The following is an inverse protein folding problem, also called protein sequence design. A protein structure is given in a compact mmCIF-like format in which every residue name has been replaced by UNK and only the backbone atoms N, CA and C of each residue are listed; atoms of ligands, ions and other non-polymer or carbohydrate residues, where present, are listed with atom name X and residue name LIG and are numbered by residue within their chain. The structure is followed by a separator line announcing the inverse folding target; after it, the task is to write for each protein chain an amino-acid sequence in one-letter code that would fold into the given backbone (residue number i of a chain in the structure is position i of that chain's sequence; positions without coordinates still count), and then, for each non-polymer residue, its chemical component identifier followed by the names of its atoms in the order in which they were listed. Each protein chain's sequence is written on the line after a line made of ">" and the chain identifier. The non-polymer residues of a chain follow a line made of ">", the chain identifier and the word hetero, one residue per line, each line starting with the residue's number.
data_IF_122212773832
#
_entry.id   IF_122212773832
#
_cell.length_a   1.000
_cell.length_b   1.000
_cell.length_c   1.000
_cell.angle_alpha   90.00
_cell.angle_beta   90.00
_cell.angle_gamma   90.00
#
_symmetry.space_group_name_H-M   'P 1'
#
loop_
_entity.id
_entity.type
_entity.pdbx_description
1 polymer ?
#
# COMPACT_ATOMS: atom_id res chain seq x y z
N UNK A 1 -21.17 -24.50 -20.25
CA UNK A 1 -19.87 -24.85 -19.24
C UNK A 1 -19.96 -26.55 -18.64
N UNK A 2 -19.17 -27.35 -18.32
CA UNK A 2 -19.44 -28.84 -18.13
C UNK A 2 -19.85 -29.06 -16.90
N UNK A 3 -20.99 -29.86 -16.68
CA UNK A 3 -21.47 -29.77 -15.33
C UNK A 3 -21.05 -30.43 -14.61
N UNK A 4 -19.94 -31.63 -15.25
CA UNK A 4 -19.32 -32.63 -14.42
C UNK A 4 -17.95 -32.14 -13.39
N UNK A 5 -17.56 -30.98 -14.60
CA UNK A 5 -16.21 -29.75 -13.89
C UNK A 5 -17.10 -29.15 -12.52
N UNK A 6 -18.21 -28.65 -12.60
CA UNK A 6 -18.56 -28.22 -11.84
C UNK A 6 -18.84 -29.20 -10.42
N UNK A 7 -19.58 -30.19 -10.85
CA UNK A 7 -19.64 -31.10 -9.52
C UNK A 7 -18.32 -31.94 -9.33
N UNK A 8 -17.25 -32.15 -9.90
CA UNK A 8 -15.89 -32.50 -9.43
C UNK A 8 -15.40 -30.98 -8.74
N UNK A 9 -14.95 -30.06 -9.16
CA UNK A 9 -14.96 -28.87 -8.34
C UNK A 9 -15.78 -28.58 -6.84
N UNK A 10 -17.15 -29.06 -6.66
CA UNK A 10 -17.51 -29.22 -5.22
C UNK A 10 -17.11 -29.65 -4.85
N UNK A 11 -16.93 -31.47 -5.11
CA UNK A 11 -16.34 -32.39 -4.17
C UNK A 11 -15.35 -32.28 -3.43
N UNK A 12 -14.19 -31.30 -4.52
CA UNK A 12 -12.54 -31.05 -4.26
C UNK A 12 -12.60 -29.85 -3.27
N UNK A 13 -13.57 -28.87 -3.38
CA UNK A 13 -13.63 -26.93 -2.41
C UNK A 13 -14.36 -27.30 -1.42
N UNK A 14 -15.18 -28.68 -1.65
CA UNK A 14 -16.50 -28.18 -0.34
C UNK A 14 -17.48 -27.15 -0.39
N UNK A 15 -17.40 -25.85 -1.08
CA UNK A 15 -18.17 -24.75 -1.18
C UNK A 15 -18.20 -24.21 -2.50
N UNK A 16 -19.74 -23.69 -2.30
CA UNK A 16 -19.61 -22.93 -3.85
C UNK A 16 -19.43 -22.04 -4.54
N UNK A 17 -18.87 -21.35 -3.51
CA UNK A 17 -18.71 -19.71 -3.42
C UNK A 17 -17.04 -20.08 -4.04
N UNK A 18 -16.56 -21.31 -3.64
CA UNK A 18 -14.96 -21.19 -4.17
C UNK A 18 -15.01 -22.07 -5.45
N UNK A 19 -16.10 -22.94 -5.87
CA UNK A 19 -16.22 -23.05 -6.88
C UNK A 19 -16.34 -22.03 -7.84
N UNK A 20 -17.51 -21.38 -7.20
CA UNK A 20 -17.67 -19.95 -8.33
C UNK A 20 -16.79 -19.51 -8.68
N UNK A 21 -15.95 -18.74 -7.67
CA UNK A 21 -14.16 -18.07 -7.87
C UNK A 21 -13.26 -18.86 -8.46
N UNK A 22 -13.60 -20.57 -8.39
CA UNK A 22 -12.75 -21.05 -9.10
C UNK A 22 -12.51 -21.19 -10.20
N UNK A 23 -14.10 -21.09 -10.97
CA UNK A 23 -14.48 -21.35 -11.85
C UNK A 23 -14.40 -19.64 -12.97
N UNK A 24 -14.73 -18.31 -12.15
CA UNK A 24 -14.68 -17.23 -12.41
C UNK A 24 -12.67 -16.98 -13.29
N UNK A 25 -12.22 -17.43 -12.34
CA UNK A 25 -10.20 -17.15 -12.47
C UNK A 25 -10.20 -18.43 -13.68
N UNK A 26 -10.04 -19.18 -13.44
CA UNK A 26 -9.32 -20.57 -14.00
C UNK A 26 -9.67 -20.98 -15.01
N UNK A 27 -11.84 -20.87 -15.35
CA UNK A 27 -12.26 -21.49 -16.31
C UNK A 27 -12.68 -23.27 -15.95
N UNK A 28 -12.41 -23.62 -16.82
CA UNK A 28 -13.35 -25.13 -16.70
C UNK A 28 -11.99 -26.49 -16.44
N UNK A 29 -10.63 -25.50 -16.46
CA UNK A 29 -9.70 -26.56 -16.04
C UNK A 29 -9.49 -27.60 -14.69
N UNK A 30 -9.67 -28.05 -14.67
CA UNK A 30 -9.19 -28.29 -12.99
C UNK A 30 -7.88 -29.29 -12.58
N UNK A 31 -7.08 -28.09 -11.54
CA UNK A 31 -6.09 -27.75 -11.26
C UNK A 31 -5.85 -28.17 -9.62
N UNK A 32 -5.08 -29.16 -9.18
CA UNK A 32 -5.19 -29.71 -7.92
C UNK A 32 -3.98 -28.78 -7.09
N UNK A 33 -3.29 -28.03 -7.57
CA UNK A 33 -2.10 -27.39 -6.80
C UNK A 33 -3.41 -26.29 -6.44
N UNK A 34 -3.69 -25.56 -7.41
CA UNK A 34 -4.74 -24.39 -7.13
C UNK A 34 -5.95 -24.65 -6.18
N UNK A 35 -6.60 -25.44 -6.44
CA UNK A 35 -7.30 -26.09 -5.41
C UNK A 35 -7.06 -26.62 -4.02
N UNK A 36 -5.93 -26.69 -3.92
CA UNK A 36 -4.86 -27.04 -2.73
C UNK A 36 -4.97 -25.39 -2.14
N UNK A 37 -3.75 -24.53 -3.03
CA UNK A 37 -3.49 -23.34 -2.15
C UNK A 37 -5.32 -22.60 -1.99
N UNK A 38 -6.00 -22.86 -2.63
CA UNK A 38 -7.72 -22.08 -2.13
C UNK A 38 -8.01 -22.87 -0.87
N UNK A 39 -7.93 -24.03 -0.82
CA UNK A 39 -8.15 -24.46 0.78
C UNK A 39 -7.10 -24.26 1.74
N UNK A 40 -5.63 -24.21 1.36
CA UNK A 40 -5.21 -23.93 2.35
C UNK A 40 -4.83 -22.52 2.45
N UNK A 41 -4.98 -21.23 1.88
CA UNK A 41 -5.75 -19.82 1.75
C UNK A 41 -7.04 -19.94 2.49
N UNK A 42 -7.93 -20.89 2.35
CA UNK A 42 -9.15 -20.62 3.46
C UNK A 42 -8.86 -21.36 4.92
N UNK A 43 -7.62 -21.86 5.14
CA UNK A 43 -7.78 -22.49 6.51
C UNK A 43 -6.58 -21.51 6.79
N UNK A 44 -5.97 -20.65 6.77
CA UNK A 44 -5.51 -19.30 7.38
C UNK A 44 -6.36 -18.69 8.23
N UNK A 45 -7.71 -18.67 8.09
CA UNK A 45 -8.98 -17.82 8.67
C UNK A 45 -9.91 -19.10 9.25
N UNK A 46 -9.60 -20.12 10.13
CA UNK A 46 -10.79 -20.71 10.54
C UNK A 46 -11.14 -19.54 11.97
N UNK A 47 -11.61 -18.61 11.48
CA UNK A 47 -12.91 -18.21 12.66
C UNK A 47 -13.47 -17.64 11.19
N UNK A 48 -14.74 -17.97 10.56
CA UNK A 48 -15.64 -17.46 10.11
C UNK A 48 -16.28 -16.25 10.67
N UNK A 49 -16.00 -15.30 10.07
CA UNK A 49 -15.72 -13.73 10.62
C UNK A 49 -17.29 -13.38 10.07
N UNK A 50 -18.32 -14.04 10.85
CA UNK A 50 -19.56 -14.13 10.36
C UNK A 50 -20.03 -11.97 9.88
N UNK A 51 -20.21 -11.86 8.83
CA UNK A 51 -20.75 -10.71 8.54
C UNK A 51 -20.97 -10.28 6.85
N UNK A 52 -21.28 -9.09 6.65
CA UNK A 52 -21.66 -8.49 4.93
C UNK A 52 -20.24 -8.18 4.84
N UNK A 53 -19.59 -8.39 3.52
CA UNK A 53 -18.46 -7.84 2.65
C UNK A 53 -18.33 -6.71 3.04
N UNK A 54 -17.07 -5.86 3.74
CA UNK A 54 -17.25 -4.23 3.70
C UNK A 54 -16.71 -3.84 2.11
N UNK A 55 -16.09 -4.52 1.42
CA UNK A 55 -15.47 -4.26 -0.02
C UNK A 55 -16.45 -4.08 -1.13
N UNK A 56 -16.47 -3.17 -2.00
CA UNK A 56 -17.32 -3.22 -3.31
C UNK A 56 -16.49 -2.86 -4.18
N UNK A 57 -16.64 -3.20 -5.73
CA UNK A 57 -15.89 -2.98 -7.02
C UNK A 57 -16.19 -1.70 -7.33
N UNK A 58 -15.28 -1.25 -8.40
CA UNK A 58 -15.31 -0.08 -9.27
C UNK A 58 -14.29 -0.42 -10.27
N UNK A 59 -15.23 -0.18 -11.72
CA UNK A 59 -14.63 -0.01 -12.53
C UNK A 59 -14.05 1.30 -13.31
N UNK A 60 -12.67 1.19 -13.41
CA UNK A 60 -12.01 2.39 -13.80
C UNK A 60 -11.15 2.43 -14.96
N UNK A 61 -11.23 3.21 -15.67
CA UNK A 61 -10.17 4.37 -16.94
C UNK A 61 -8.69 4.17 -16.71
N UNK A 62 -7.57 3.24 -17.20
CA UNK A 62 -6.30 3.49 -17.26
C UNK A 62 -6.02 4.66 -17.72
N UNK A 63 -5.14 6.32 -17.38
CA UNK A 63 -5.00 6.86 -17.96
C UNK A 63 -3.60 6.49 -19.03
N UNK A 64 -2.95 5.31 -18.77
CA UNK A 64 -1.79 5.31 -19.86
C UNK A 64 -1.93 4.74 -21.24
N UNK A 65 -2.53 3.77 -20.77
CA UNK A 65 -3.11 2.52 -22.11
C UNK A 65 -4.62 2.64 -22.39
N UNK A 66 -5.52 3.64 -21.80
CA UNK A 66 -7.07 4.28 -22.42
C UNK A 66 -7.82 3.05 -22.10
N UNK A 67 -7.40 1.55 -21.19
CA UNK A 67 -8.17 0.33 -21.30
C UNK A 67 -9.47 0.91 -20.06
N UNK A 68 -10.40 0.74 -20.67
CA UNK A 68 -11.26 0.97 -19.74
C UNK A 68 -11.92 0.09 -18.97
N UNK A 69 -11.47 -0.83 -18.70
CA UNK A 69 -12.00 -2.03 -17.67
C UNK A 69 -10.98 -2.81 -16.70
N UNK A 70 -10.57 -1.15 -15.87
CA UNK A 70 -9.78 -1.53 -14.81
C UNK A 70 -10.52 -1.79 -13.30
N UNK A 71 -10.29 -2.69 -13.11
CA UNK A 71 -10.98 -3.08 -11.87
C UNK A 71 -10.12 -2.58 -10.57
N UNK A 72 -11.23 -1.39 -9.49
CA UNK A 72 -10.78 -1.27 -8.50
C UNK A 72 -11.49 -1.80 -7.60
N UNK A 73 -11.07 -1.80 -5.88
CA UNK A 73 -11.56 -2.20 -5.01
C UNK A 73 -11.94 -0.99 -4.03
N UNK A 74 -12.72 -0.71 -3.33
CA UNK A 74 -12.52 -0.14 -2.28
C UNK A 74 -13.98 -0.16 -1.27
N UNK A 75 -13.59 0.52 0.26
CA UNK A 75 -14.08 0.13 1.46
C UNK A 75 -15.23 0.81 1.77
N UNK A 76 -16.91 0.30 2.21
CA UNK A 76 -17.97 0.92 2.20
C UNK A 76 -17.80 2.04 3.58
N UNK A 77 -18.42 3.01 3.20
CA UNK A 77 -18.39 4.09 4.32
C UNK A 77 -18.51 3.31 5.39
N UNK A 78 -17.62 3.53 7.07
CA UNK A 78 -17.77 3.14 7.81
C UNK A 78 -17.92 1.81 8.31
N UNK A 79 -17.47 0.78 7.41
CA UNK A 79 -17.66 -0.90 7.34
C UNK A 79 -16.31 -1.24 7.95
N UNK A 80 -15.29 -0.85 8.43
CA UNK A 80 -13.96 -0.78 8.99
C UNK A 80 -13.45 0.34 9.48
N UNK A 81 -12.85 -0.07 11.16
CA UNK A 81 -11.74 0.89 12.03
C UNK A 81 -10.52 0.84 11.08
N UNK A 82 -9.83 2.16 11.04
CA UNK A 82 -8.63 1.78 10.67
C UNK A 82 -7.58 2.63 11.69
N UNK A 83 -6.74 2.00 11.75
CA UNK A 83 -5.60 2.05 12.50
C UNK A 83 -4.71 1.75 12.33
N UNK A 84 -3.20 3.14 12.31
CA UNK A 84 -2.02 2.58 12.35
C UNK A 84 -1.21 2.05 12.84
N UNK A 85 -0.07 0.95 13.00
CA UNK A 85 0.85 0.30 13.67
C UNK A 85 1.61 1.18 13.21
N UNK A 86 2.74 1.04 14.30
CA UNK A 86 3.84 1.96 14.69
C UNK A 86 4.74 2.54 13.42
N UNK A 87 4.31 1.93 12.43
CA UNK A 87 5.31 2.43 11.00
C UNK A 87 4.12 3.17 10.27
N UNK A 88 2.83 3.39 10.59
CA UNK A 88 1.69 4.03 9.93
C UNK A 88 1.03 3.65 9.14
N UNK A 89 1.52 2.40 8.85
CA UNK A 89 0.73 1.66 7.87
C UNK A 89 -0.60 1.27 8.32
N UNK A 90 -1.98 1.08 7.43
CA UNK A 90 -3.27 0.86 7.96
C UNK A 90 -3.50 -0.62 8.25
N UNK A 91 -3.90 -0.67 9.63
CA UNK A 91 -4.81 -2.13 9.89
C UNK A 91 -6.23 -1.55 9.94
N UNK A 92 -6.80 -2.70 9.81
CA UNK A 92 -8.76 -2.35 9.26
C UNK A 92 -8.67 -4.02 10.26
N UNK A 93 -10.09 -3.56 10.66
CA UNK A 93 -10.72 -4.14 11.63
C UNK A 93 -12.66 -3.72 11.34
N UNK A 94 -12.93 -5.47 11.42
CA UNK A 94 -14.51 -4.99 11.00
C UNK A 94 -15.25 -4.04 11.99
N UNK A 95 -16.44 -3.49 11.49
CA UNK A 95 -17.39 -2.67 12.57
C UNK A 95 -18.61 -3.07 12.18
N UNK A 96 -19.66 -3.02 13.36
CA UNK A 96 -20.69 -3.39 13.42
C UNK A 96 -20.67 -5.16 12.41
N UNK A 97 -21.68 -4.77 11.49
CA UNK A 97 -21.86 -6.19 10.96
C UNK A 97 -21.41 -6.46 9.77
N UNK A 98 -20.15 -5.85 9.50
CA UNK A 98 -19.42 -6.02 8.20
C UNK A 98 -18.19 -7.04 9.30
N UNK A 99 -17.99 -8.17 8.30
CA UNK A 99 -16.36 -8.96 8.63
C UNK A 99 -15.30 -7.65 8.75
N UNK A 100 -13.87 -8.31 9.07
CA UNK A 100 -12.59 -8.07 9.09
C UNK A 100 -12.09 -7.93 7.40
N UNK A 101 -11.76 -6.90 7.10
CA UNK A 101 -10.99 -7.57 5.51
C UNK A 101 -9.57 -6.73 6.10
N UNK A 102 -7.90 -7.71 5.77
CA UNK A 102 -7.07 -6.85 4.93
C UNK A 102 -7.25 -6.24 3.50
N UNK A 103 -7.60 -5.10 3.78
CA UNK A 103 -7.87 -3.75 2.80
C UNK A 103 -6.57 -3.55 2.13
N UNK A 104 -5.12 -3.53 2.89
CA UNK A 104 -3.58 -4.01 2.48
C UNK A 104 -3.71 -4.50 0.75
N UNK A 105 -4.51 -6.14 1.42
CA UNK A 105 -4.08 -6.54 -0.42
C UNK A 105 -4.98 -6.59 -1.89
N UNK A 106 -5.98 -5.16 -1.13
CA UNK A 106 -6.31 -4.61 -2.23
C UNK A 106 -6.61 -3.35 -2.67
N UNK A 107 -5.84 -2.90 -1.65
CA UNK A 107 -5.74 -1.21 -1.76
C UNK A 107 -5.08 -0.72 -3.17
N UNK A 108 -3.81 -1.60 -3.66
CA UNK A 108 -3.29 -1.31 -5.07
C UNK A 108 -4.10 -1.94 -5.92
N UNK A 109 -4.47 -0.44 -7.36
CA UNK A 109 -5.36 -1.18 -8.12
C UNK A 109 -4.38 -1.33 -8.90
N UNK A 110 -4.66 -2.29 -10.55
CA UNK A 110 -3.25 -2.50 -11.17
C UNK A 110 -4.49 -2.63 -12.61
N UNK A 111 -3.59 -1.68 -13.71
CA UNK A 111 -4.17 -1.70 -15.01
C UNK A 111 -3.75 -3.28 -15.56
N UNK A 112 -5.22 -4.20 -15.64
CA UNK A 112 -4.86 -5.61 -16.26
C UNK A 112 -4.05 -5.26 -17.85
N UNK A 113 -4.23 -4.81 -18.55
CA UNK A 113 -3.21 -4.31 -19.99
C UNK A 113 -1.96 -3.94 -19.73
N UNK A 114 -1.92 -2.87 -18.87
CA UNK A 114 -0.31 -1.91 -19.15
C UNK A 114 0.29 -1.95 -17.62
N UNK A 115 -0.23 -3.03 -16.71
CA UNK A 115 0.23 -2.81 -15.72
C UNK A 115 0.70 -1.73 -14.91
N UNK A 116 0.60 -0.84 -15.43
CA UNK A 116 -0.29 0.64 -14.50
C UNK A 116 -0.96 0.33 -12.93
N UNK A 117 -0.23 0.93 -12.14
CA UNK A 117 -0.35 0.30 -10.65
C UNK A 117 -0.41 2.06 -10.30
N UNK A 118 -1.54 1.87 -9.17
CA UNK A 118 -1.45 3.04 -7.98
C UNK A 118 -2.79 2.94 -6.67
N UNK A 119 -2.24 2.98 -5.59
CA UNK A 119 -2.91 3.12 -4.29
C UNK A 119 -3.94 4.03 -4.58
N UNK A 120 -3.64 5.06 -5.06
CA UNK A 120 -4.38 6.37 -4.82
C UNK A 120 -5.35 6.08 -6.46
N UNK A 121 -7.24 5.71 -5.95
CA UNK A 121 -7.92 6.06 -7.10
C UNK A 121 -8.09 7.35 -7.64
N UNK A 122 -7.50 8.48 -7.55
CA UNK A 122 -7.20 9.81 -8.31
C UNK A 122 -6.57 9.52 -9.27
N UNK A 123 -5.52 8.31 -9.11
CA UNK A 123 -5.09 8.33 -10.66
C UNK A 123 -5.27 7.78 -11.86
N UNK A 124 -6.75 7.29 -11.37
CA UNK A 124 -7.32 6.88 -12.53
C UNK A 124 -8.33 7.88 -13.19
N UNK A 125 -8.72 7.40 -13.91
CA UNK A 125 -10.12 8.15 -14.40
C UNK A 125 -11.41 7.59 -14.14
N UNK A 126 -12.05 7.67 -13.17
CA UNK A 126 -13.58 7.62 -12.66
C UNK A 126 -14.53 7.41 -13.87
N UNK A 127 -15.28 6.87 -13.95
CA UNK A 127 -16.87 6.92 -14.82
C UNK A 127 -17.97 7.02 -13.67
N UNK A 128 -18.70 8.15 -13.37
CA UNK A 128 -19.45 7.88 -12.27
C UNK A 128 -20.85 7.51 -13.10
N UNK A 129 -21.12 6.71 -12.30
CA UNK A 129 -22.68 5.67 -12.42
C UNK A 129 -23.82 6.39 -12.81
N UNK A 130 -24.20 7.38 -12.14
CA UNK A 130 -25.18 8.21 -11.77
C UNK A 130 -25.29 8.97 -12.98
N UNK A 131 -23.95 10.00 -13.42
CA UNK A 131 -24.43 10.73 -14.40
C UNK A 131 -23.13 10.68 -15.76
N UNK A 132 -22.98 9.41 -15.94
CA UNK A 132 -21.86 9.12 -17.01
C UNK A 132 -20.71 10.27 -17.36
N UNK A 133 -20.77 10.91 -16.11
CA UNK A 133 -19.51 11.99 -16.07
C UNK A 133 -18.24 11.44 -15.95
N UNK A 134 -17.25 11.79 -16.70
CA UNK A 134 -15.75 11.26 -16.38
C UNK A 134 -14.96 12.14 -15.47
N UNK A 135 -14.65 11.78 -14.29
CA UNK A 135 -13.34 12.47 -13.34
C UNK A 135 -12.41 11.90 -14.01
N UNK A 136 -11.70 12.98 -14.68
CA UNK A 136 -10.27 12.89 -15.05
C UNK A 136 -9.38 12.36 -14.30
N UNK A 137 -8.28 11.52 -14.49
CA UNK A 137 -7.27 10.95 -13.71
C UNK A 137 -6.05 12.01 -13.13
N UNK A 138 -5.75 12.36 -12.03
CA UNK A 138 -4.83 13.34 -11.38
C UNK A 138 -3.48 13.29 -12.76
N UNK A 139 -2.68 12.32 -12.79
CA UNK A 139 -1.59 12.67 -13.72
C UNK A 139 -2.03 13.10 -15.16
N UNK A 140 -3.32 13.15 -15.65
CA UNK A 140 -3.93 14.04 -16.54
C UNK A 140 -3.29 15.42 -16.75
N UNK A 141 -2.85 16.19 -15.77
CA UNK A 141 -2.18 17.62 -15.69
C UNK A 141 -0.53 17.48 -15.78
N UNK A 142 0.03 16.48 -16.04
CA UNK A 142 1.45 16.34 -16.52
C UNK A 142 1.33 15.02 -17.87
N UNK A 143 1.61 15.59 -18.74
CA UNK A 143 0.80 14.70 -20.37
C UNK A 143 2.24 14.33 -20.24
N UNK A 144 3.26 14.72 -20.20
CA UNK A 144 4.52 14.22 -20.48
C UNK A 144 4.94 12.87 -20.21
N UNK A 145 5.07 13.17 -18.48
CA UNK A 145 4.90 11.85 -17.39
C UNK A 145 4.19 11.01 -17.55
N UNK A 146 2.53 10.81 -18.22
CA UNK A 146 1.86 9.93 -18.94
C UNK A 146 2.73 9.46 -19.96
N UNK A 147 3.43 9.67 -20.75
CA UNK A 147 3.97 9.26 -22.13
C UNK A 147 4.99 8.69 -21.69
N UNK A 148 5.67 9.19 -20.38
CA UNK A 148 7.20 8.19 -20.03
C UNK A 148 6.57 7.11 -19.36
N UNK A 149 5.06 6.97 -18.50
CA UNK A 149 4.60 5.99 -18.37
C UNK A 149 4.47 4.85 -19.19
N UNK A 150 4.00 5.67 -20.54
CA UNK A 150 3.90 4.51 -21.42
C UNK A 150 4.64 4.39 -22.23
N UNK A 151 6.15 4.69 -22.23
CA UNK A 151 6.99 4.33 -23.25
C UNK A 151 7.61 2.95 -21.96
N UNK A 152 7.50 3.11 -20.80
CA UNK A 152 8.03 1.80 -19.60
C UNK A 152 6.94 0.67 -19.61
N UNK A 153 6.18 0.66 -20.74
CA UNK A 153 4.72 0.18 -20.62
C UNK A 153 5.59 -1.91 -20.72
N UNK A 154 6.83 -2.25 -21.79
CA UNK A 154 6.96 -3.52 -21.77
C UNK A 154 7.82 -3.75 -20.76
N UNK A 155 8.75 -2.90 -19.94
CA UNK A 155 9.29 -3.53 -19.08
C UNK A 155 8.11 -3.86 -17.47
N UNK A 156 7.53 -3.35 -17.57
CA UNK A 156 5.98 -3.87 -16.73
C UNK A 156 5.85 -4.85 -17.07
N UNK A 157 5.46 -4.96 -18.47
CA UNK A 157 4.60 -6.34 -18.52
C UNK A 157 5.42 -7.62 -18.59
N UNK A 158 6.95 -7.05 -18.68
CA UNK A 158 7.95 -8.38 -18.74
C UNK A 158 8.27 -8.63 -16.81
N UNK A 159 8.07 -7.63 -16.39
CA UNK A 159 8.08 -7.69 -14.99
C UNK A 159 7.16 -8.96 -14.42
N UNK A 160 5.77 -8.29 -14.41
CA UNK A 160 4.74 -8.90 -14.02
C UNK A 160 4.80 -10.93 -14.89
N UNK A 161 5.07 -10.83 -15.91
CA UNK A 161 5.74 -12.20 -17.04
C UNK A 161 6.31 -12.83 -15.78
N UNK A 162 7.54 -12.25 -15.62
CA UNK A 162 8.07 -13.14 -14.93
C UNK A 162 7.82 -13.75 -13.37
N UNK A 163 6.62 -12.70 -12.76
CA UNK A 163 6.64 -12.65 -11.65
C UNK A 163 4.96 -14.10 -12.04
N UNK A 164 4.35 -13.98 -12.64
CA UNK A 164 3.18 -15.10 -13.08
C UNK A 164 3.72 -15.38 -14.00
N UNK A 165 4.34 -16.61 -13.79
CA UNK A 165 4.95 -17.86 -15.39
C UNK A 165 3.66 -18.31 -16.23
N UNK A 166 2.97 -19.10 -15.05
CA UNK A 166 1.84 -20.07 -15.32
C UNK A 166 0.22 -19.26 -14.91
N UNK A 167 0.50 -18.54 -15.01
CA UNK A 167 -1.23 -17.28 -14.34
C UNK A 167 -2.08 -17.12 -15.77
N UNK A 168 -3.00 -17.71 -16.08
CA UNK A 168 -3.93 -18.21 -16.87
C UNK A 168 -5.22 -16.82 -16.60
N UNK A 169 -5.11 -15.76 -16.09
CA UNK A 169 -6.10 -14.43 -16.13
C UNK A 169 -4.98 -13.57 -15.33
N UNK A 170 -6.60 -12.67 -14.81
CA UNK A 170 -5.77 -11.40 -14.40
C UNK A 170 -5.36 -11.70 -12.98
N UNK A 171 -4.41 -11.47 -12.52
CA UNK A 171 -4.08 -12.22 -10.47
C UNK A 171 -4.11 -11.46 -9.82
N UNK A 172 -4.53 -10.18 -10.35
CA UNK A 172 -5.35 -8.69 -9.45
C UNK A 172 -6.39 -8.78 -8.93
N UNK A 173 -6.99 -9.44 -9.86
CA UNK A 173 -8.60 -9.81 -9.28
C UNK A 173 -8.70 -10.34 -7.77
N UNK A 174 -9.80 -10.15 -6.82
CA UNK A 174 -10.03 -10.95 -5.60
C UNK A 174 -10.61 -12.30 -6.12
N UNK A 175 -9.98 -13.38 -4.92
CA UNK A 175 -9.37 -13.40 -3.97
C UNK A 175 -7.71 -12.80 -4.59
N UNK A 176 -7.00 -12.07 -3.85
CA UNK A 176 -5.64 -11.46 -3.72
C UNK A 176 -5.08 -12.27 -2.84
N UNK A 177 -3.74 -12.90 -3.34
CA UNK A 177 -2.84 -13.49 -2.43
C UNK A 177 -1.61 -12.28 -2.13
N UNK A 178 -0.93 -13.13 -0.71
CA UNK A 178 -0.16 -12.21 -0.39
C UNK A 178 1.14 -11.56 -1.23
N UNK A 179 0.82 -12.68 -1.82
CA UNK A 179 2.24 -12.58 -3.18
C UNK A 179 1.85 -11.53 -4.07
N UNK A 180 0.97 -12.02 -5.02
CA UNK A 180 0.19 -10.91 -5.54
C UNK A 180 0.25 -9.25 -5.22
N UNK A 181 -0.61 -9.42 -3.81
CA UNK A 181 -0.40 -7.79 -2.80
C UNK A 181 0.72 -6.82 -3.01
N UNK A 182 2.08 -8.25 -2.60
CA UNK A 182 3.53 -7.35 -2.63
C UNK A 182 3.65 -7.19 -4.27
N UNK A 183 3.09 -7.70 -5.50
CA UNK A 183 4.00 -7.77 -7.04
C UNK A 183 3.07 -6.84 -7.24
N UNK A 184 1.58 -6.18 -6.34
CA UNK A 184 0.93 -4.88 -7.08
C UNK A 184 1.84 -3.96 -6.29
N UNK A 185 2.27 -3.77 -5.42
CA UNK A 185 3.09 -2.50 -4.31
C UNK A 185 4.05 -2.37 -5.38
N UNK A 186 5.07 -3.73 -5.55
CA UNK A 186 6.30 -3.35 -6.69
C UNK A 186 6.07 -2.71 -8.43
N UNK A 187 4.89 -2.96 -8.59
CA UNK A 187 4.61 -2.14 -10.00
C UNK A 187 4.17 -0.90 -9.28
N UNK A 188 3.65 -0.24 -8.19
CA UNK A 188 3.25 1.29 -8.21
C UNK A 188 4.94 1.98 -7.23
N UNK A 189 5.64 1.13 -6.99
CA UNK A 189 7.52 1.49 -6.63
C UNK A 189 7.57 1.74 -8.28
N UNK A 190 7.72 0.64 -9.48
CA UNK A 190 7.85 1.08 -10.66
C UNK A 190 7.93 2.51 -11.31
N UNK A 191 6.59 3.04 -10.87
CA UNK A 191 5.82 4.17 -11.20
C UNK A 191 6.78 5.14 -10.18
N UNK A 192 6.67 5.16 -8.85
CA UNK A 192 7.31 6.20 -8.04
C UNK A 192 8.57 6.02 -8.40
N UNK A 193 9.77 5.46 -8.68
CA UNK A 193 10.81 5.15 -9.28
C UNK A 193 10.61 6.18 -10.32
N UNK A 194 9.99 5.96 -11.37
CA UNK A 194 9.90 7.18 -12.60
C UNK A 194 9.34 8.38 -12.36
N UNK A 195 8.52 8.90 -11.55
CA UNK A 195 8.81 9.73 -10.43
C UNK A 195 9.44 10.40 -9.97
N UNK A 196 10.19 9.89 -9.50
CA UNK A 196 11.84 10.26 -8.96
C UNK A 196 12.62 10.59 -10.24
N UNK A 197 13.02 9.86 -10.94
CA UNK A 197 13.46 10.54 -12.29
C UNK A 197 12.75 12.05 -12.71
N UNK A 198 11.44 11.45 -12.85
CA UNK A 198 11.22 13.58 -13.46
C UNK A 198 10.67 14.23 -12.62
N UNK A 199 11.36 14.23 -11.01
CA UNK A 199 11.63 15.20 -10.51
C UNK A 199 10.20 15.69 -9.59
N UNK A 200 9.55 14.82 -9.55
CA UNK A 200 8.26 14.21 -8.57
C UNK A 200 9.08 14.92 -7.05
N UNK A 201 8.27 15.56 -6.31
CA UNK A 201 8.35 15.75 -4.80
C UNK A 201 7.89 14.21 -3.83
N UNK A 202 8.56 14.08 -2.95
CA UNK A 202 8.33 12.92 -1.87
C UNK A 202 8.25 11.44 -2.88
N UNK A 203 9.06 11.14 -3.86
CA UNK A 203 9.10 10.26 -4.36
C UNK A 203 9.83 8.74 -3.24
N UNK A 204 10.95 9.43 -2.49
CA UNK A 204 11.63 8.46 -1.88
C UNK A 204 10.41 8.10 -0.92
N UNK A 205 10.01 8.80 -0.09
CA UNK A 205 8.97 8.73 1.20
C UNK A 205 8.16 7.81 0.93
N UNK A 206 7.94 7.81 -0.72
CA UNK A 206 6.12 7.12 -1.33
C UNK A 206 6.90 5.57 -1.49
N UNK A 207 8.35 5.48 -1.77
CA UNK A 207 8.74 4.17 -2.28
C UNK A 207 9.15 3.04 -0.81
N UNK A 208 9.88 4.24 0.39
CA UNK A 208 9.81 4.16 1.79
C UNK A 208 8.12 3.44 2.48
N UNK A 209 7.26 4.03 1.95
CA UNK A 209 6.25 3.52 2.54
C UNK A 209 5.52 2.34 1.98
N UNK A 210 6.11 2.24 0.22
CA UNK A 210 5.61 0.54 -0.44
C UNK A 210 6.58 -0.59 0.37
N UNK A 211 7.53 0.20 0.70
CA UNK A 211 8.40 -1.46 1.23
C UNK A 211 8.22 -1.49 2.62
N UNK A 212 7.22 -0.57 4.16
CA UNK A 212 6.54 -1.06 5.10
C UNK A 212 5.67 -1.68 4.64
N UNK A 213 4.60 -1.56 3.65
CA UNK A 213 3.43 -1.90 3.18
C UNK A 213 3.41 -3.14 3.13
N UNK A 214 4.63 -3.58 2.15
CA UNK A 214 5.20 -5.31 1.61
C UNK A 214 5.90 -5.77 3.34
N UNK A 215 6.82 -5.11 4.09
CA UNK A 215 6.94 -5.63 5.71
C UNK A 215 5.54 -5.94 6.41
N UNK A 216 4.73 -5.68 6.27
CA UNK A 216 3.58 -5.29 7.14
C UNK A 216 2.75 -7.26 6.25
N UNK A 217 3.08 -6.96 5.35
CA UNK A 217 2.42 -7.93 4.32
C UNK A 217 3.03 -9.39 4.47
N UNK A 218 4.50 -9.08 4.64
CA UNK A 218 5.34 -10.07 4.74
C UNK A 218 4.99 -10.70 5.98
N UNK A 219 5.09 -10.06 7.04
CA UNK A 219 5.11 -10.08 8.57
C UNK A 219 3.64 -11.25 9.14
N UNK A 220 2.37 -10.47 8.48
CA UNK A 220 0.85 -10.64 8.29
C UNK A 220 0.93 -12.83 7.70
N UNK A 221 1.70 -12.53 6.74
CA UNK A 221 2.30 -13.95 6.77
C UNK A 221 2.97 -15.22 7.26
N UNK A 222 3.53 -14.34 8.50
CA UNK A 222 4.41 -15.16 9.01
C UNK A 222 5.71 -15.31 8.36
N UNK A 223 6.04 -14.32 7.45
CA UNK A 223 7.53 -14.15 6.54
C UNK A 223 8.46 -13.46 7.07
N UNK A 224 9.52 -13.35 7.11
CA UNK A 224 10.75 -12.85 7.31
C UNK A 224 10.44 -10.95 6.57
N UNK A 225 10.22 -10.20 7.52
CA UNK A 225 10.13 -8.86 6.98
C UNK A 225 11.40 -8.01 6.76
N UNK A 226 12.40 -8.29 7.85
CA UNK A 226 13.78 -7.50 7.74
C UNK A 226 14.02 -6.54 6.34
N UNK A 227 14.32 -7.37 5.20
CA UNK A 227 14.60 -6.94 3.89
C UNK A 227 14.17 -5.70 3.16
N UNK A 228 12.64 -5.67 3.79
CA UNK A 228 12.18 -4.73 3.39
C UNK A 228 12.11 -3.10 4.57
N UNK A 229 12.46 -3.90 5.77
CA UNK A 229 12.19 -2.85 6.49
C UNK A 229 13.20 -1.55 6.41
N UNK A 230 14.87 -2.67 6.17
CA UNK A 230 16.30 -2.11 5.72
C UNK A 230 16.00 -1.19 4.66
N UNK A 231 15.11 -1.33 3.44
CA UNK A 231 15.11 -0.80 1.98
C UNK A 231 14.28 0.60 2.79
N UNK A 232 13.37 0.43 3.35
CA UNK A 232 12.67 1.55 3.76
C UNK A 232 13.02 2.58 4.61
N UNK A 233 14.55 2.09 5.65
CA UNK A 233 15.00 2.85 6.06
C UNK A 233 15.63 3.77 5.10
N UNK A 234 16.51 3.33 4.14
CA UNK A 234 17.62 3.61 2.98
C UNK A 234 16.35 4.81 2.61
N UNK A 235 15.03 4.76 2.02
CA UNK A 235 14.22 5.35 1.36
C UNK A 235 13.76 6.97 2.08
N UNK A 236 13.60 6.38 3.12
CA UNK A 236 13.24 7.67 4.00
C UNK A 236 14.63 8.59 4.70
N UNK A 237 15.64 8.17 4.68
CA UNK A 237 17.20 8.72 4.75
C UNK A 237 17.61 9.65 3.74
N UNK A 238 17.19 9.13 2.23
CA UNK A 238 17.40 9.17 1.48
C UNK A 238 16.49 10.94 0.97
N UNK A 239 15.02 10.60 1.71
CA UNK A 239 13.77 11.65 1.33
C UNK A 239 13.80 12.64 2.40
N UNK A 240 14.14 12.50 3.65
CA UNK A 240 15.30 13.30 4.91
C UNK A 240 16.47 14.26 4.53
N UNK A 241 17.09 13.61 3.77
CA UNK A 241 18.72 14.07 3.40
C UNK A 241 18.57 15.19 2.30
N UNK A 242 17.65 14.84 1.15
CA UNK A 242 16.75 15.74 -0.20
C UNK A 242 15.94 16.78 0.34
N UNK A 243 15.47 16.89 1.55
CA UNK A 243 14.52 17.40 2.12
C UNK A 243 15.26 18.98 2.77
N UNK A 244 13.91 19.76 2.16
CA UNK A 244 14.32 21.41 2.87
C UNK A 244 13.61 21.74 3.92
N UNK A 245 13.69 20.17 4.62
CA UNK A 245 12.88 19.82 6.52
C UNK A 245 13.37 21.53 7.10
N UNK A 246 12.53 21.82 7.86
CA UNK A 246 10.62 22.05 8.03
C UNK A 246 10.12 22.64 7.41
N UNK A 247 9.75 22.10 5.50
CA UNK A 247 8.65 23.08 5.27
C UNK A 247 6.92 22.57 5.16
N UNK A 248 7.35 20.49 5.49
CA UNK A 248 6.23 20.50 5.20
C UNK A 248 5.54 19.37 6.46
N UNK A 249 4.58 18.81 6.55
CA UNK A 249 4.20 17.87 7.39
C UNK A 249 4.94 16.22 7.59
N UNK A 250 5.15 16.43 5.65
CA UNK A 250 5.34 14.87 5.73
C UNK A 250 6.79 14.57 5.71
N UNK A 251 7.87 15.89 5.90
CA UNK A 251 9.28 15.86 6.07
C UNK A 251 9.33 15.71 7.93
N UNK A 252 8.64 15.79 8.51
CA UNK A 252 8.55 15.35 10.26
C UNK A 252 7.97 14.14 10.38
N UNK A 253 7.53 13.31 9.71
CA UNK A 253 6.62 12.32 9.09
C UNK A 253 7.64 11.11 8.81
N UNK A 254 8.20 11.43 7.71
CA UNK A 254 9.47 10.86 7.33
C UNK A 254 10.88 10.68 8.51
N UNK A 255 10.87 11.73 9.12
CA UNK A 255 11.73 11.59 10.20
C UNK A 255 11.52 10.55 11.23
N UNK A 256 9.94 10.44 11.30
CA UNK A 256 9.20 9.72 12.67
C UNK A 256 9.94 8.55 12.46
N UNK A 257 9.32 8.08 10.78
CA UNK A 257 9.50 6.76 10.21
C UNK A 257 11.21 6.00 9.93
N UNK A 258 11.66 7.23 9.78
CA UNK A 258 13.41 6.97 9.69
C UNK A 258 13.60 6.44 10.88
N UNK A 259 13.60 7.10 11.85
CA UNK A 259 13.66 6.21 13.56
C UNK A 259 13.12 5.45 13.81
N UNK A 260 11.92 5.06 13.73
CA UNK A 260 10.77 3.95 14.06
C UNK A 260 11.69 2.68 13.49
N UNK A 261 11.80 2.74 12.39
CA UNK A 261 13.02 1.89 11.04
C UNK A 261 13.81 1.40 11.52
N UNK A 262 14.95 2.33 11.75
CA UNK A 262 16.25 2.21 12.45
C UNK A 262 16.21 1.68 14.12
N UNK A 263 15.13 1.90 15.15
CA UNK A 263 15.25 1.16 16.28
C UNK A 263 14.72 -0.69 15.85
N UNK A 264 13.46 -0.34 14.81
CA UNK A 264 13.29 -1.85 15.12
C UNK A 264 14.44 -2.71 14.09
N UNK A 265 15.49 -2.45 13.69
CA UNK A 265 16.81 -2.69 13.08
C UNK A 265 17.77 -3.33 13.98
N UNK A 266 17.59 -2.53 15.13
CA UNK A 266 18.38 -2.44 16.29
C UNK A 266 19.49 -1.12 16.47
N UNK A 267 19.40 -0.84 15.13
CA UNK A 267 20.55 0.63 15.14
C UNK A 267 20.05 1.98 15.96
N UNK A 268 19.81 1.57 17.46
CA UNK A 268 19.73 2.47 18.39
C UNK A 268 20.70 3.86 17.73
N UNK A 269 21.91 3.51 17.77
CA UNK A 269 23.10 4.52 17.58
C UNK A 269 22.61 5.31 16.77
N UNK A 270 22.37 5.43 15.36
CA UNK A 270 21.49 6.13 14.43
C UNK A 270 19.96 6.98 14.63
N UNK A 271 19.26 6.02 15.30
CA UNK A 271 18.11 6.86 15.62
C UNK A 271 18.43 7.59 16.67
N UNK A 272 19.46 7.95 17.72
CA UNK A 272 19.16 8.93 18.54
C UNK A 272 20.13 9.76 17.66
N UNK A 273 21.00 9.52 16.74
CA UNK A 273 21.15 11.20 16.07
C UNK A 273 20.39 11.58 15.24
N UNK A 274 19.10 10.92 14.40
CA UNK A 274 18.18 11.61 13.48
C UNK A 274 16.86 12.44 14.92
N UNK A 275 16.95 11.98 16.47
CA UNK A 275 15.71 11.89 16.97
C UNK A 275 16.54 13.60 17.51
N UNK A 276 17.69 14.35 17.65
CA UNK A 276 18.02 15.09 17.81
C UNK A 276 17.27 16.68 16.52
N UNK A 277 17.22 15.86 15.77
CA UNK A 277 16.72 17.13 14.45
C UNK A 277 15.47 17.16 15.03
N UNK A 278 14.57 17.00 15.75
CA UNK A 278 13.61 17.34 16.17
C UNK A 278 13.55 18.59 16.89
N UNK A 279 14.49 18.47 17.74
CA UNK A 279 14.65 20.12 18.19
C UNK A 279 15.54 20.94 17.42
N UNK A 280 16.34 20.98 16.37
CA UNK A 280 16.81 21.48 15.71
C UNK A 280 15.98 21.95 14.73
N UNK A 281 14.95 21.50 14.40
CA UNK A 281 13.68 21.72 13.98
C UNK A 281 12.83 22.64 14.43
N UNK A 282 12.43 22.12 15.45
CA UNK A 282 11.87 23.49 16.75
C UNK A 282 12.69 24.38 16.47
N UNK A 283 14.01 24.71 16.75
CA UNK A 283 14.27 26.04 17.07
C UNK A 283 14.55 27.12 15.28
N UNK A 284 14.72 26.00 14.41
CA UNK A 284 15.03 27.05 13.27
C UNK A 284 13.38 27.77 13.17
N UNK A 285 12.38 27.03 13.37
CA UNK A 285 10.80 27.76 13.16
C UNK A 285 11.07 28.61 14.56
N UNK A 286 10.82 28.62 15.23
CA UNK A 286 10.88 29.29 16.53
C UNK A 286 11.68 30.84 15.94
N UNK A 287 12.92 30.79 15.28
CA UNK A 287 13.41 31.66 14.76
C UNK A 287 12.82 32.28 13.59
N UNK A 288 12.06 31.72 12.75
CA UNK A 288 11.29 32.08 11.65
C UNK A 288 10.46 32.80 12.16
N UNK A 289 9.65 32.74 13.42
CA UNK A 289 8.89 33.35 13.53
C UNK A 289 8.44 34.36 13.83
N UNK A 290 9.83 35.12 14.21
CA UNK A 290 10.00 36.70 14.40
C UNK A 290 8.92 37.14 12.99
N UNK A 291 9.46 36.83 11.99
CA UNK A 291 8.63 37.28 10.97
C UNK A 291 6.90 37.65 11.09
N UNK A 292 6.23 38.39 11.46
CA UNK A 292 5.29 39.12 12.08
C UNK A 292 3.39 38.17 10.88
N UNK A 293 4.61 37.44 9.85
CA UNK A 293 3.95 37.42 8.44
C UNK A 293 3.22 35.94 8.67
N UNK A 294 4.04 35.03 8.82
CA UNK A 294 4.18 33.54 9.24
C UNK A 294 3.86 33.13 10.14
N UNK A 295 4.04 33.95 11.20
CA UNK A 295 3.97 33.53 12.67
C UNK A 295 2.77 32.16 12.53
N UNK A 296 1.57 32.01 12.16
CA UNK A 296 0.37 31.09 12.62
C UNK A 296 1.28 30.23 11.68
N UNK A 297 1.73 30.00 10.88
CA UNK A 297 2.05 28.85 9.66
C UNK A 297 2.74 27.95 10.49
N UNK A 298 3.95 28.88 11.09
CA UNK A 298 5.11 28.04 11.87
C UNK A 298 4.90 27.30 13.24
N UNK A 299 3.85 28.30 13.97
CA UNK A 299 3.40 28.51 14.97
C UNK A 299 2.22 26.12 15.14
N UNK A 300 1.41 26.86 13.91
CA UNK A 300 0.97 25.51 13.43
C UNK A 300 2.02 23.94 13.53
N UNK A 301 2.92 24.19 12.92
CA UNK A 301 4.05 23.38 11.90
C UNK A 301 4.83 22.80 13.96
N UNK A 302 5.40 23.89 14.47
CA UNK A 302 5.83 23.15 15.80
C UNK A 302 5.39 22.17 16.52
N UNK A 303 3.90 22.71 16.50
CA UNK A 303 2.64 22.20 17.26
C UNK A 303 2.58 20.90 17.14
N UNK A 304 2.80 20.49 15.70
CA UNK A 304 2.84 19.44 14.46
C UNK A 304 4.19 18.74 15.01
N UNK A 305 5.31 19.05 15.15
CA UNK A 305 6.42 18.83 15.34
C UNK A 305 6.88 18.28 16.58
N UNK A 306 6.23 18.93 17.76
CA UNK A 306 6.21 18.29 19.30
C UNK A 306 5.36 17.09 18.89
N UNK A 307 4.62 17.22 18.63
CA UNK A 307 3.60 15.79 18.46
C UNK A 307 4.14 14.33 18.36
N UNK A 308 5.00 14.61 16.69
CA UNK A 308 5.69 13.72 16.21
C UNK A 308 6.66 13.16 17.04
N UNK A 309 7.68 14.38 18.06
CA UNK A 309 8.89 14.28 18.86
C UNK A 309 8.21 13.54 19.81
N UNK A 310 6.88 13.66 20.42
CA UNK A 310 6.45 13.12 21.62
C UNK A 310 6.64 11.57 21.35
N UNK A 311 5.44 11.05 20.18
CA UNK A 311 5.75 9.78 19.54
C UNK A 311 6.48 9.37 19.56
N UNK A 312 7.94 10.03 18.64
CA UNK A 312 9.02 9.26 18.62
C UNK A 312 9.60 8.73 19.87
N UNK A 313 9.60 9.92 20.86
CA UNK A 313 10.25 9.22 22.99
C UNK A 313 9.60 7.97 22.78
N UNK A 314 8.23 8.15 22.53
CA UNK A 314 7.47 6.61 23.09
C UNK A 314 8.62 5.80 22.63
N UNK A 315 8.18 5.70 21.16
CA UNK A 315 8.95 4.33 20.33
C UNK A 315 10.77 4.23 21.18
N UNK A 316 11.37 5.35 21.72
CA UNK A 316 12.96 5.08 21.90
C UNK A 316 12.86 4.94 23.33
N UNK A 317 11.28 4.89 24.75
CA UNK A 317 11.56 4.58 25.40
C UNK A 317 11.37 2.77 25.45
N UNK A 318 10.76 2.41 24.32
CA UNK A 318 10.32 1.03 24.07
C UNK A 318 10.94 0.49 23.10
N UNK A 319 12.18 1.57 22.92
CA UNK A 319 13.28 0.59 21.75
C UNK A 319 13.45 -0.84 21.81
N UNK A 320 13.74 -1.16 23.24
CA UNK A 320 14.70 -2.49 23.67
C UNK A 320 13.74 -3.44 23.99
N UNK A 321 12.06 -3.27 24.18
CA UNK A 321 10.99 -3.94 24.75
C UNK A 321 10.30 -5.28 23.25
N UNK A 322 10.88 -6.07 23.20
CA UNK A 322 10.09 -6.93 21.82
C UNK A 322 8.84 -6.97 21.86
N UNK A 323 7.92 -6.76 22.61
CA UNK A 323 6.66 -7.10 23.03
C UNK A 323 6.03 -5.81 22.31
N UNK A 324 6.24 -4.98 22.65
CA UNK A 324 6.29 -3.74 22.09
C UNK A 324 6.47 -3.62 20.38
N UNK A 325 7.28 -4.70 19.70
CA UNK A 325 7.78 -4.03 18.54
C UNK A 325 7.24 -5.16 17.91
N UNK A 326 6.54 -6.60 18.21
CA UNK A 326 5.52 -7.76 18.02
C UNK A 326 5.38 -7.63 16.64
N UNK A 327 4.19 -6.67 16.88
CA UNK A 327 2.82 -6.07 15.81
C UNK A 327 3.93 -5.00 14.80
N UNK A 328 5.10 -5.10 14.08
CA UNK A 328 5.24 -4.28 13.29
C UNK A 328 6.99 -5.06 12.73
#
# INVERSE_FOLDING_TARGET
>A
MSEDITRRLRLLLGDDELVRQYTQQYGSVIDIGIIREMKDSGNASSEEEVGEDPVYELTLHCPVCNNKNVTGYNLKAKSQKVEGNLFLIPRYTGVGKYRKVNFNLLKTIVCNKCFFASPDIKDFTKVNDFSNKLTKSQLTVNPDFVSHLRSSMDERIAFVAAAFPDVTGDPFLRPRSVDTAIISIKLSMLRAEQEMDSGFPYSHYKIGNYHLQIAELQRLAGRENRESIEAASEEFMDAFDNSDCPQTEIEVKTLYLLIATLIKQGNAKRAGEYLRFFDEIIKELNDQMYDSKYKAKYKKMIGSVDGWKSRTMNLWEYRDDPEFWKDV
#
